data_IF_060536031372
#
_entry.id   IF_060536031372
#
_cell.length_a   1.000
_cell.length_b   1.000
_cell.length_c   1.000
_cell.angle_alpha   90.00
_cell.angle_beta   90.00
_cell.angle_gamma   90.00
#
_symmetry.space_group_name_H-M   'P 1'
#
loop_
_entity.id
_entity.type
_entity.pdbx_description
1 polymer ?
#
# COMPACT_ATOMS: atom_id res chain seq x y z
N UNK A 1 -12.61 19.16 -34.26
CA UNK A 1 -12.71 17.57 -34.02
C UNK A 1 -12.86 17.72 -32.63
N UNK A 2 -14.25 17.70 -32.00
CA UNK A 2 -14.15 16.94 -30.28
C UNK A 2 -14.17 15.67 -30.03
N UNK A 3 -12.90 15.29 -29.30
CA UNK A 3 -12.84 13.93 -29.34
C UNK A 3 -13.71 13.17 -28.35
N UNK A 4 -13.96 11.84 -28.81
CA UNK A 4 -15.29 11.39 -28.35
C UNK A 4 -14.29 10.51 -27.13
N UNK A 5 -13.29 10.84 -26.58
CA UNK A 5 -12.11 9.71 -25.63
C UNK A 5 -12.51 10.35 -24.21
N UNK A 6 -12.98 8.83 -23.69
CA UNK A 6 -13.19 9.20 -21.95
C UNK A 6 -12.12 8.79 -21.60
N UNK A 7 -11.60 10.31 -20.99
CA UNK A 7 -10.64 9.92 -20.09
C UNK A 7 -10.17 9.64 -18.77
N UNK A 8 -11.13 9.87 -18.24
CA UNK A 8 -12.16 8.99 -17.20
C UNK A 8 -12.80 7.70 -16.80
N UNK A 9 -12.47 6.82 -17.76
CA UNK A 9 -13.75 5.09 -17.82
C UNK A 9 -13.73 5.11 -16.44
N UNK A 10 -14.81 4.96 -16.45
CA UNK A 10 -15.29 4.31 -15.07
C UNK A 10 -16.27 2.59 -14.90
N UNK A 11 -16.51 1.89 -13.89
CA UNK A 11 -17.25 1.07 -13.93
C UNK A 11 -18.28 1.00 -13.13
N UNK A 12 -19.58 1.68 -12.63
CA UNK A 12 -20.15 1.34 -11.59
C UNK A 12 -20.39 0.28 -11.20
N UNK A 13 -20.20 0.02 -10.11
CA UNK A 13 -20.91 -1.70 -9.34
C UNK A 13 -22.02 -1.64 -8.97
N UNK A 14 -22.85 -2.91 -9.26
CA UNK A 14 -24.19 -2.83 -8.92
C UNK A 14 -24.32 -3.20 -7.73
N UNK A 15 -25.34 -2.64 -7.13
CA UNK A 15 -25.45 -3.46 -5.67
C UNK A 15 -25.05 -3.21 -4.20
N UNK A 16 -23.83 -2.29 -4.56
CA UNK A 16 -22.77 -1.77 -3.63
C UNK A 16 -22.50 -0.36 -3.08
N UNK A 17 -23.89 0.40 -3.24
CA UNK A 17 -24.17 1.72 -3.37
C UNK A 17 -23.69 2.24 -2.12
N UNK A 18 -23.77 1.51 -0.66
CA UNK A 18 -23.73 2.35 0.57
C UNK A 18 -22.33 2.10 1.08
N UNK A 19 -21.66 1.20 0.14
CA UNK A 19 -19.86 0.47 0.47
C UNK A 19 -18.56 0.94 0.09
N UNK A 20 -19.05 2.43 -0.08
CA UNK A 20 -17.69 3.02 0.11
C UNK A 20 -18.08 4.43 0.82
N UNK A 21 -16.83 5.35 1.05
CA UNK A 21 -16.86 6.65 1.89
C UNK A 21 -15.68 7.79 1.61
N UNK A 22 -15.93 8.68 1.50
CA UNK A 22 -14.45 9.39 1.13
C UNK A 22 -14.16 10.40 2.43
N UNK A 23 -12.87 10.78 2.39
CA UNK A 23 -12.46 11.61 3.26
C UNK A 23 -12.47 11.38 4.85
N UNK A 24 -11.21 11.78 5.89
CA UNK A 24 -11.02 10.74 7.21
C UNK A 24 -12.01 10.86 8.33
N UNK A 25 -13.30 11.93 8.22
CA UNK A 25 -14.23 11.72 9.35
C UNK A 25 -14.74 10.19 8.89
N UNK A 26 -15.39 10.21 7.74
CA UNK A 26 -16.18 9.23 7.21
C UNK A 26 -15.93 7.69 7.38
N UNK A 27 -14.49 8.29 7.59
CA UNK A 27 -13.25 6.35 6.96
C UNK A 27 -13.24 6.07 8.65
N UNK A 28 -12.56 7.18 9.75
CA UNK A 28 -12.82 7.36 10.97
C UNK A 28 -14.03 6.42 11.60
N UNK A 29 -15.01 7.07 11.23
CA UNK A 29 -16.20 6.48 11.58
C UNK A 29 -16.69 5.25 11.27
N UNK A 30 -16.31 4.55 10.12
CA UNK A 30 -16.71 3.02 9.59
C UNK A 30 -15.78 2.40 10.41
N UNK A 31 -14.45 2.48 10.84
CA UNK A 31 -13.38 2.16 10.74
C UNK A 31 -13.57 1.68 12.91
N UNK A 32 -14.35 2.61 13.50
CA UNK A 32 -13.90 2.64 14.67
C UNK A 32 -15.04 1.63 14.83
N UNK A 33 -16.40 2.05 14.37
CA UNK A 33 -17.38 1.05 14.52
C UNK A 33 -17.18 -0.04 14.46
N UNK A 34 -16.35 -1.08 13.32
CA UNK A 34 -15.75 -2.02 13.25
C UNK A 34 -14.97 -2.40 14.41
N UNK A 35 -14.22 -1.75 14.58
CA UNK A 35 -13.13 -1.45 16.04
C UNK A 35 -13.84 -1.90 17.31
N UNK A 36 -14.66 -1.69 17.78
CA UNK A 36 -15.33 -2.01 19.00
C UNK A 36 -16.21 -2.84 19.26
N UNK A 37 -16.28 -4.03 18.13
CA UNK A 37 -17.04 -4.91 18.05
C UNK A 37 -17.18 -6.07 19.34
N UNK A 38 -15.91 -5.79 19.53
CA UNK A 38 -15.25 -7.05 20.47
C UNK A 38 -14.41 -6.63 21.58
N UNK A 39 -14.11 -7.35 22.71
CA UNK A 39 -13.43 -7.04 24.08
C UNK A 39 -12.03 -6.56 23.82
N UNK A 40 -11.66 -7.08 22.53
CA UNK A 40 -9.98 -7.13 21.86
C UNK A 40 -10.62 -7.03 20.29
N UNK A 41 -9.51 -6.16 19.88
CA UNK A 41 -9.74 -6.16 18.11
C UNK A 41 -8.09 -5.83 17.80
N UNK A 42 -7.89 -6.54 16.77
CA UNK A 42 -6.40 -6.00 15.85
C UNK A 42 -6.60 -5.85 14.61
N UNK A 43 -6.43 -4.31 14.47
CA UNK A 43 -6.98 -3.44 13.53
C UNK A 43 -5.50 -3.82 12.46
N UNK A 44 -5.05 -4.03 11.28
CA UNK A 44 -3.98 -3.98 10.51
C UNK A 44 -4.34 -3.09 9.40
N UNK A 45 -3.69 -2.29 9.02
CA UNK A 45 -3.64 -1.10 7.89
C UNK A 45 -2.03 -1.08 7.45
N UNK A 46 -2.04 -2.68 6.42
CA UNK A 46 -0.99 -2.79 5.66
C UNK A 46 -0.61 -1.88 4.47
N UNK A 47 -0.02 -1.81 3.92
CA UNK A 47 0.60 -0.51 3.31
C UNK A 47 1.35 -0.85 2.12
N UNK A 48 0.71 -0.50 0.47
CA UNK A 48 1.56 -0.40 0.16
C UNK A 48 3.13 0.75 -0.25
N UNK A 49 4.00 -0.02 -0.87
CA UNK A 49 5.18 0.86 -0.77
C UNK A 49 4.59 2.62 -1.39
N UNK A 50 4.85 3.85 -0.55
CA UNK A 50 5.14 5.28 -0.90
C UNK A 50 3.11 5.63 -0.56
N UNK A 51 2.62 4.87 0.27
CA UNK A 51 1.55 5.22 1.19
C UNK A 51 1.93 6.34 2.24
N UNK A 52 1.56 7.71 2.98
CA UNK A 52 1.72 8.64 3.45
C UNK A 52 1.55 7.95 4.67
N UNK A 53 2.34 7.55 5.48
CA UNK A 53 2.09 7.29 6.65
C UNK A 53 1.69 8.31 7.65
N UNK A 54 2.05 9.44 7.51
CA UNK A 54 1.90 10.69 8.16
C UNK A 54 0.71 10.79 7.90
N UNK A 55 -0.65 10.70 7.31
CA UNK A 55 -1.51 11.22 6.91
C UNK A 55 -2.47 10.20 7.86
N UNK A 56 -2.03 9.31 7.34
CA UNK A 56 -2.26 7.60 8.85
C UNK A 56 -2.58 8.04 10.51
N UNK A 57 -1.03 8.47 10.83
CA UNK A 57 -0.50 9.00 11.85
C UNK A 57 -1.46 10.45 13.05
N UNK A 58 -1.73 11.10 11.67
CA UNK A 58 -2.49 12.59 11.58
C UNK A 58 -4.16 12.35 12.05
N UNK A 59 -4.43 11.43 11.02
CA UNK A 59 -6.05 11.86 10.84
C UNK A 59 -6.44 10.48 11.24
N UNK A 60 -5.99 9.69 11.42
CA UNK A 60 -6.52 7.97 11.49
C UNK A 60 -6.62 7.67 12.39
N UNK A 61 -5.10 7.43 13.22
CA UNK A 61 -5.01 6.59 14.41
C UNK A 61 -5.46 7.26 15.61
N UNK A 62 -4.99 8.68 15.90
CA UNK A 62 -5.46 8.85 17.01
C UNK A 62 -7.14 8.83 17.44
N UNK A 63 -7.82 8.90 16.21
CA UNK A 63 -9.37 8.66 16.08
C UNK A 63 -9.66 7.50 16.76
N UNK A 64 -8.71 6.39 16.51
CA UNK A 64 -9.43 4.81 16.93
C UNK A 64 -9.01 4.69 18.56
N UNK A 65 -8.55 5.25 19.30
CA UNK A 65 -8.59 5.15 20.81
C UNK A 65 -7.50 3.85 21.02
N UNK A 66 -6.81 3.88 20.62
CA UNK A 66 -6.02 2.26 20.34
C UNK A 66 -5.01 2.28 21.83
N UNK A 67 -5.39 1.09 22.22
CA UNK A 67 -4.77 0.69 23.58
C UNK A 67 -3.12 0.32 23.24
N UNK A 68 -2.86 -0.01 21.79
CA UNK A 68 -1.80 -0.22 21.78
C UNK A 68 -1.49 0.08 19.79
N UNK A 69 -0.35 0.67 19.78
CA UNK A 69 -0.27 1.08 18.45
C UNK A 69 0.91 0.58 17.72
N UNK A 70 1.24 0.03 17.15
CA UNK A 70 2.52 -0.91 16.36
C UNK A 70 3.10 -0.22 14.82
N UNK A 71 4.26 0.70 14.79
CA UNK A 71 4.52 0.85 13.28
C UNK A 71 5.40 -0.44 12.79
N UNK A 72 5.23 -1.53 12.15
CA UNK A 72 6.13 -2.75 11.37
C UNK A 72 7.13 -1.75 11.05
N UNK A 73 7.37 -0.40 10.64
CA UNK A 73 8.26 -0.12 9.98
C UNK A 73 9.77 0.00 10.81
N UNK A 74 9.76 -0.16 12.42
CA UNK A 74 10.55 -0.34 13.55
C UNK A 74 11.27 -1.57 13.54
N UNK A 75 10.44 -2.49 12.60
CA UNK A 75 11.40 -4.17 12.71
C UNK A 75 12.41 -4.23 10.99
N UNK A 76 11.73 -2.99 10.19
CA UNK A 76 12.23 -2.86 9.02
C UNK A 76 14.01 -2.95 9.13
N UNK A 77 14.64 -3.72 8.26
CA UNK A 77 16.33 -3.66 8.14
C UNK A 77 16.51 -2.66 7.68
N UNK A 78 17.93 -2.04 8.23
CA UNK A 78 18.45 -0.81 7.73
C UNK A 78 18.54 -0.70 6.14
N UNK A 79 18.97 0.66 6.16
CA UNK A 79 19.34 0.67 4.52
C UNK A 79 20.78 -0.14 3.81
N UNK A 80 21.64 -0.61 4.58
CA UNK A 80 22.87 -0.65 3.93
C UNK A 80 22.80 -2.53 4.17
N UNK A 81 22.14 -3.39 5.33
CA UNK A 81 21.42 -4.53 5.10
C UNK A 81 20.36 -4.26 3.77
N UNK A 82 19.35 -3.95 3.47
CA UNK A 82 18.38 -3.83 2.04
C UNK A 82 19.26 -3.52 0.86
N UNK A 83 20.30 -2.66 0.86
CA UNK A 83 21.17 -2.51 0.00
C UNK A 83 22.04 -4.18 -0.74
N UNK A 84 22.60 -4.17 0.69
CA UNK A 84 23.09 -5.74 0.26
C UNK A 84 22.50 -7.10 -0.17
N UNK A 85 21.29 -6.75 0.52
CA UNK A 85 19.80 -7.54 0.06
C UNK A 85 19.78 -8.15 -1.45
N UNK A 86 19.54 -6.19 -1.80
CA UNK A 86 18.94 -6.22 -3.07
C UNK A 86 20.19 -5.80 -4.18
N UNK A 87 21.81 -6.11 -4.15
CA UNK A 87 22.88 -5.95 -5.01
C UNK A 87 23.12 -6.72 -6.05
N UNK A 88 22.73 -8.15 -6.10
CA UNK A 88 22.48 -9.18 -7.30
C UNK A 88 21.21 -8.39 -8.31
N UNK A 89 20.27 -8.08 -7.78
CA UNK A 89 18.99 -7.54 -8.81
C UNK A 89 19.44 -5.93 -8.97
N UNK A 90 20.29 -5.39 -8.57
CA UNK A 90 20.68 -4.15 -9.21
C UNK A 90 21.87 -3.96 -9.70
N UNK A 91 22.07 -4.41 -11.15
CA UNK A 91 22.89 -4.46 -11.92
C UNK A 91 23.72 -3.03 -12.11
N UNK A 92 24.87 -2.98 -12.91
CA UNK A 92 25.92 -1.90 -13.30
C UNK A 92 24.81 -0.85 -14.20
N UNK A 93 23.99 -1.75 -14.88
CA UNK A 93 22.94 -0.85 -16.18
C UNK A 93 22.02 0.51 -15.72
N UNK A 94 21.98 1.35 -16.03
CA UNK A 94 21.75 2.45 -15.51
C UNK A 94 19.93 2.36 -15.70
N UNK A 95 19.73 1.37 -16.61
CA UNK A 95 18.02 1.13 -16.58
C UNK A 95 17.12 -0.34 -16.60
N UNK A 96 18.06 -1.06 -16.79
CA UNK A 96 17.96 -2.52 -16.13
C UNK A 96 18.09 -3.45 -15.26
N UNK A 97 17.26 -4.17 -14.56
CA UNK A 97 17.88 -4.99 -13.57
C UNK A 97 17.39 -6.37 -13.49
N UNK A 98 17.88 -6.88 -12.39
CA UNK A 98 16.88 -8.74 -12.48
C UNK A 98 15.81 -8.46 -11.71
N UNK A 99 14.83 -9.36 -12.27
CA UNK A 99 13.86 -9.11 -11.48
C UNK A 99 13.50 -10.14 -10.05
N UNK A 100 12.73 -9.51 -9.05
CA UNK A 100 13.46 -9.96 -7.32
C UNK A 100 12.62 -11.08 -7.28
N UNK A 101 13.42 -12.19 -6.91
CA UNK A 101 12.31 -13.02 -6.43
C UNK A 101 11.85 -13.20 -4.50
N UNK A 102 12.39 -12.03 -4.05
CA UNK A 102 12.68 -12.25 -2.64
C UNK A 102 10.98 -11.72 -2.49
N UNK A 103 10.45 -12.25 -0.80
CA UNK A 103 9.52 -11.96 -0.01
C UNK A 103 9.69 -10.86 0.66
N UNK A 104 8.77 -10.31 1.19
CA UNK A 104 8.93 -9.03 2.20
C UNK A 104 8.80 -8.87 3.24
N UNK A 105 9.31 -10.46 3.98
CA UNK A 105 9.47 -10.65 5.35
C UNK A 105 11.34 -10.65 5.28
N UNK A 106 11.82 -10.81 4.17
CA UNK A 106 13.11 -10.83 4.02
C UNK A 106 13.79 -9.17 4.22
N UNK A 107 12.72 -8.63 3.90
CA UNK A 107 13.45 -6.81 4.13
C UNK A 107 13.32 -6.42 5.79
N UNK A 108 12.66 -7.52 6.80
CA UNK A 108 12.65 -7.36 8.20
C UNK A 108 13.84 -8.41 8.95
N UNK A 109 14.08 -7.37 10.34
CA UNK A 109 14.79 -8.54 11.10
C UNK A 109 14.00 -8.90 11.79
N UNK A 110 14.18 -10.36 11.76
CA UNK A 110 13.03 -11.45 12.63
C UNK A 110 13.01 -11.45 13.99
N UNK A 111 14.29 -10.93 15.03
CA UNK A 111 13.40 -10.65 16.01
C UNK A 111 12.85 -9.43 16.49
N UNK A 112 13.14 -8.31 15.86
CA UNK A 112 11.90 -7.00 16.10
C UNK A 112 10.79 -7.68 15.50
N UNK A 113 10.70 -8.51 14.32
CA UNK A 113 9.51 -8.51 14.04
C UNK A 113 8.73 -9.54 14.85
N UNK A 114 9.29 -10.48 15.37
CA UNK A 114 8.86 -11.40 16.33
C UNK A 114 8.58 -10.88 17.67
N UNK A 115 9.29 -9.15 18.12
CA UNK A 115 9.12 -8.76 19.18
C UNK A 115 7.41 -8.11 19.04
N UNK A 116 7.83 -7.08 17.88
CA UNK A 116 5.74 -7.10 17.33
C UNK A 116 5.34 -7.54 17.76
N UNK A 117 5.38 -9.11 17.23
CA UNK A 117 4.09 -10.43 17.38
C UNK A 117 3.59 -10.52 19.03
N UNK A 118 4.83 -10.16 19.88
CA UNK A 118 4.59 -10.70 21.35
C UNK A 118 3.88 -9.60 21.64
N UNK A 119 4.39 -8.52 21.20
CA UNK A 119 3.49 -7.18 22.05
C UNK A 119 2.21 -7.13 21.38
N UNK A 120 1.46 -7.67 19.62
CA UNK A 120 0.24 -7.07 19.81
C UNK A 120 -1.09 -8.40 20.21
N UNK A 121 0.05 -9.58 20.48
CA UNK A 121 -0.62 -10.74 21.29
C UNK A 121 -1.02 -10.98 22.84
N UNK A 122 0.28 -9.89 23.62
CA UNK A 122 0.01 -9.34 24.88
C UNK A 122 -0.88 -8.79 25.76
N UNK A 123 -1.27 -7.59 24.59
CA UNK A 123 -2.67 -6.57 24.69
C UNK A 123 -3.73 -7.58 24.89
N UNK A 124 -4.59 -7.24 26.31
CA UNK A 124 -5.53 -8.56 26.20
C UNK A 124 -7.34 -7.96 25.78
N UNK A 125 -6.95 -6.59 25.77
CA UNK A 125 -8.33 -5.52 25.87
C UNK A 125 -8.09 -4.41 24.82
N UNK A 126 -9.03 -4.01 24.24
CA UNK A 126 -9.10 -2.61 23.55
C UNK A 126 -8.65 -2.70 22.04
N UNK A 127 -8.52 -1.83 20.96
CA UNK A 127 -7.91 -1.71 19.80
C UNK A 127 -6.54 -1.98 19.77
N UNK A 128 -6.56 -2.42 19.23
CA UNK A 128 -4.46 -2.95 18.60
C UNK A 128 -4.73 -2.56 17.15
N UNK A 129 -3.46 -1.28 16.91
CA UNK A 129 -3.86 -0.85 15.68
C UNK A 129 -2.33 -1.56 15.46
N UNK A 130 -1.88 -2.17 14.32
CA UNK A 130 -0.85 -2.35 13.45
C UNK A 130 -0.61 -1.81 12.36
N UNK A 131 -0.01 -1.33 11.71
CA UNK A 131 0.51 -0.19 10.51
C UNK A 131 1.47 0.08 9.79
N UNK A 132 1.59 0.44 8.84
CA UNK A 132 2.60 0.27 7.68
C UNK A 132 2.66 -0.98 6.74
N UNK A 133 4.07 -0.75 5.89
CA UNK A 133 4.70 -1.95 4.74
C UNK A 133 4.79 -3.23 4.99
N UNK A 134 3.73 -3.70 4.78
CA UNK A 134 3.76 -5.47 5.36
C UNK A 134 3.17 -5.65 7.09
N UNK A 135 2.67 -4.87 7.57
CA UNK A 135 1.57 -4.95 8.68
C UNK A 135 0.83 -6.44 9.01
N UNK A 136 0.55 -7.02 8.06
CA UNK A 136 0.06 -8.33 8.12
C UNK A 136 0.99 -9.39 8.40
N UNK A 137 2.57 -9.26 8.24
CA UNK A 137 3.06 -10.00 8.96
C UNK A 137 3.53 -10.26 9.95
N UNK A 138 2.70 -8.91 11.22
CA UNK A 138 3.23 -9.04 12.11
C UNK A 138 1.77 -9.97 12.62
N UNK A 139 0.53 -9.72 12.43
CA UNK A 139 -0.96 -10.49 12.67
C UNK A 139 -1.56 -10.05 11.47
N UNK A 140 -2.41 -11.38 11.69
CA UNK A 140 -3.62 -11.29 10.41
C UNK A 140 -4.66 -10.53 10.42
N UNK A 141 -5.11 -10.25 11.95
CA UNK A 141 -5.47 -8.67 11.57
C UNK A 141 -7.23 -9.40 12.04
N UNK A 142 -8.03 -9.32 13.09
CA UNK A 142 -9.41 -9.39 12.94
C UNK A 142 -10.51 -7.88 11.89
N UNK A 143 -9.72 -7.27 11.53
CA UNK A 143 -9.68 -6.40 11.01
C UNK A 143 -8.62 -5.46 9.79
N UNK A 144 -9.03 -6.13 8.65
CA UNK A 144 -7.96 -5.94 7.99
C UNK A 144 -8.27 -4.52 6.75
N UNK A 145 -7.68 -3.35 6.83
CA UNK A 145 -7.85 -2.55 6.12
C UNK A 145 -6.15 -2.56 5.33
N UNK A 146 -6.42 -2.76 3.50
CA UNK A 146 -5.20 -2.25 2.56
C UNK A 146 -5.22 -1.18 2.04
N UNK A 147 -4.01 -0.42 2.74
CA UNK A 147 -3.70 0.93 1.75
C UNK A 147 -3.19 0.91 0.65
N UNK A 148 -3.41 1.31 -0.70
CA UNK A 148 -3.34 1.32 -2.04
C UNK A 148 -2.92 2.62 -2.48
N UNK A 149 -1.99 3.12 -3.86
CA UNK A 149 -2.45 3.80 -4.45
C UNK A 149 -1.95 2.88 -5.90
N UNK A 150 -2.54 3.64 -7.10
CA UNK A 150 -1.56 3.56 -8.51
C UNK A 150 0.00 3.33 -8.64
N UNK A 151 0.48 2.43 -9.03
CA UNK A 151 2.27 2.64 -9.15
C UNK A 151 2.25 4.31 -9.92
N UNK A 152 1.37 4.80 -10.96
CA UNK A 152 1.57 5.64 -11.90
C UNK A 152 1.80 6.88 -10.71
N UNK A 153 0.86 6.83 -9.45
CA UNK A 153 0.90 7.68 -8.36
C UNK A 153 2.05 7.98 -7.83
N UNK A 154 2.56 6.74 -7.44
CA UNK A 154 3.82 6.25 -6.60
C UNK A 154 5.32 7.05 -7.37
N UNK A 155 5.31 7.09 -8.87
CA UNK A 155 5.82 7.85 -9.74
C UNK A 155 5.95 8.97 -10.12
N UNK A 156 4.57 9.81 -9.61
CA UNK A 156 4.66 11.11 -9.83
C UNK A 156 5.43 11.63 -8.29
N UNK A 157 4.51 11.11 -7.56
CA UNK A 157 5.48 11.70 -6.25
C UNK A 157 6.97 11.53 -6.09
N UNK A 158 7.87 10.73 -6.90
CA UNK A 158 9.28 10.40 -6.77
C UNK A 158 9.36 11.60 -8.07
N UNK A 159 9.10 12.17 -8.82
CA UNK A 159 9.29 13.29 -9.84
C UNK A 159 8.94 14.47 -8.92
N UNK A 160 7.92 14.67 -8.15
CA UNK A 160 7.32 16.12 -7.98
C UNK A 160 6.82 15.96 -6.14
N UNK A 161 6.96 15.10 -5.20
CA UNK A 161 6.78 15.28 -4.24
C UNK A 161 8.55 14.57 -3.29
N UNK A 162 8.96 14.30 -3.68
CA UNK A 162 10.70 13.97 -3.42
C UNK A 162 10.95 12.68 -2.31
N UNK A 163 9.45 11.74 -2.88
CA UNK A 163 9.43 10.33 -2.43
C UNK A 163 10.84 9.34 -2.87
N UNK A 164 10.99 8.89 -1.85
CA UNK A 164 12.36 8.05 -2.21
C UNK A 164 11.91 6.80 -2.38
N UNK A 165 12.83 5.70 -2.29
CA UNK A 165 12.49 4.05 -2.47
C UNK A 165 12.12 3.95 -1.47
N UNK A 166 10.85 2.48 -0.99
CA UNK A 166 10.84 1.96 0.44
C UNK A 166 12.48 1.51 0.85
N UNK A 167 12.67 2.06 2.14
CA UNK A 167 13.82 2.02 2.68
C UNK A 167 14.87 1.84 2.15
N UNK A 168 15.41 3.52 1.32
CA UNK A 168 16.26 3.90 0.90
C UNK A 168 16.40 5.39 1.13
N UNK A 169 17.50 5.84 1.36
CA UNK A 169 17.34 7.87 1.25
C UNK A 169 18.09 7.90 -0.01
N UNK A 170 17.02 8.15 -1.42
CA UNK A 170 17.38 8.36 -2.39
C UNK A 170 16.69 9.24 -3.22
N UNK A 171 15.79 10.06 -2.55
CA UNK A 171 15.01 11.16 -3.04
C UNK A 171 16.23 11.86 -4.27
N UNK A 172 16.96 12.05 -3.62
CA UNK A 172 18.04 12.84 -5.11
C UNK A 172 19.13 11.97 -6.39
N UNK A 173 18.68 10.78 -6.11
CA UNK A 173 18.85 9.72 -6.90
C UNK A 173 18.15 10.14 -8.24
N UNK A 174 19.21 9.25 -9.63
CA UNK A 174 18.66 9.42 -10.65
C UNK A 174 17.07 8.66 -10.98
N UNK A 175 16.45 9.57 -11.05
CA UNK A 175 14.95 8.83 -11.40
C UNK A 175 15.00 7.54 -12.04
N UNK A 176 15.66 7.25 -12.81
CA UNK A 176 15.97 6.10 -13.59
C UNK A 176 16.28 4.76 -12.86
N UNK A 177 17.29 5.17 -11.81
CA UNK A 177 17.80 4.09 -10.70
C UNK A 177 16.41 3.93 -9.59
N UNK A 178 15.95 4.76 -9.40
CA UNK A 178 14.66 4.76 -8.53
C UNK A 178 13.83 4.15 -9.30
N UNK A 179 13.26 4.27 -10.57
CA UNK A 179 12.51 3.49 -11.01
C UNK A 179 12.80 1.74 -11.22
N UNK A 180 14.13 1.99 -11.65
CA UNK A 180 14.99 0.14 -11.60
C UNK A 180 14.61 -0.31 -10.47
N UNK A 181 14.69 0.36 -9.68
CA UNK A 181 14.64 -0.65 -8.18
C UNK A 181 12.99 -0.77 -7.59
N UNK A 182 12.28 0.24 -7.87
CA UNK A 182 10.64 -0.11 -8.04
C UNK A 182 9.93 -1.04 -8.67
N UNK A 183 10.48 -1.26 -10.00
CA UNK A 183 10.17 -1.62 -11.00
C UNK A 183 10.35 -3.47 -11.39
N UNK A 184 12.21 -3.67 -10.78
CA UNK A 184 12.34 -4.55 -10.88
C UNK A 184 12.13 -5.66 -9.21
N UNK A 185 12.01 -4.84 -8.68
CA UNK A 185 12.10 -4.73 -7.21
C UNK A 185 11.24 -4.92 -6.26
N UNK A 186 10.73 -3.45 -5.77
CA UNK A 186 9.66 -3.37 -4.94
C UNK A 186 8.15 -3.66 -5.03
N UNK A 187 7.72 -3.37 -6.13
CA UNK A 187 6.63 -3.93 -7.04
C UNK A 187 6.31 -5.53 -7.03
N UNK A 188 7.41 -6.32 -7.50
CA UNK A 188 7.32 -7.71 -7.63
C UNK A 188 6.99 -8.14 -5.66
N UNK A 189 7.70 -7.64 -5.05
CA UNK A 189 7.99 -7.89 -3.33
C UNK A 189 6.70 -7.75 -2.63
N UNK A 190 6.47 -6.36 -2.62
CA UNK A 190 4.70 -5.74 -2.24
C UNK A 190 3.63 -6.52 -2.93
N UNK A 191 4.19 -6.50 -4.11
CA UNK A 191 2.43 -7.44 -4.96
C UNK A 191 2.26 -8.79 -4.68
N UNK A 192 3.58 -9.59 -4.35
CA UNK A 192 3.16 -10.69 -3.61
C UNK A 192 2.71 -10.85 -2.55
N UNK A 193 3.32 -9.98 -1.57
CA UNK A 193 2.39 -9.37 -0.04
C UNK A 193 0.84 -9.35 -0.30
N UNK A 194 0.57 -8.40 -1.38
CA UNK A 194 -0.42 -7.35 -1.89
C UNK A 194 -1.59 -8.74 -2.11
N UNK A 195 -1.09 -9.37 -3.01
CA UNK A 195 -2.80 -10.22 -3.64
C UNK A 195 -3.43 -11.33 -2.57
N UNK A 196 -2.94 -11.74 -2.27
CA UNK A 196 -3.21 -12.71 -1.01
C UNK A 196 -3.74 -11.51 -0.30
N UNK A 197 -3.48 -10.60 0.58
CA UNK A 197 -4.27 -9.81 1.36
C UNK A 197 -5.83 -9.11 0.58
N UNK A 198 -6.19 -8.87 -0.61
CA UNK A 198 -7.05 -8.55 -1.13
C UNK A 198 -8.00 -9.26 -1.34
N UNK A 199 -7.87 -10.79 -0.96
CA UNK A 199 -8.75 -11.64 -1.70
C UNK A 199 -9.30 -11.87 0.39
N UNK A 200 -8.99 -10.81 1.37
CA UNK A 200 -9.69 -11.39 2.74
C UNK A 200 -9.83 -10.03 2.72
N UNK A 201 -9.16 -8.83 2.69
CA UNK A 201 -9.23 -7.49 3.22
C UNK A 201 -10.54 -6.98 3.66
N UNK A 202 -10.91 -6.49 4.47
CA UNK A 202 -12.50 -5.75 5.29
C UNK A 202 -12.45 -4.66 4.13
N UNK A 203 -11.69 -4.34 3.84
CA UNK A 203 -11.20 -2.75 3.02
C UNK A 203 -10.09 -2.59 2.59
N UNK A 204 -10.55 -1.61 1.60
CA UNK A 204 -9.63 -1.10 0.68
C UNK A 204 -9.83 0.74 0.75
N UNK A 205 -8.37 0.87 1.58
CA UNK A 205 -7.93 2.49 1.50
C UNK A 205 -7.20 2.86 0.51
N UNK A 206 -7.87 3.99 -0.70
CA UNK A 206 -7.25 4.45 -1.58
C UNK A 206 -6.50 5.81 -0.76
N UNK A 207 -5.49 5.50 -1.23
CA UNK A 207 -4.62 6.88 -0.73
C UNK A 207 -3.74 7.76 -1.74
N UNK A 208 -4.34 7.64 -3.35
CA UNK A 208 -4.07 8.43 -4.29
C UNK A 208 -3.81 10.28 -3.70
N UNK A 209 -4.96 10.42 -3.69
CA UNK A 209 -5.21 11.87 -3.55
C UNK A 209 -4.89 12.51 -2.13
N UNK A 210 -3.84 13.17 -1.89
CA UNK A 210 -3.33 13.67 -1.09
C UNK A 210 -4.54 14.48 0.14
N UNK A 211 -4.88 14.23 1.43
CA UNK A 211 -6.12 14.42 2.13
C UNK A 211 -6.85 14.23 1.90
N UNK A 212 -7.90 13.39 0.80
CA UNK A 212 -8.85 13.16 0.40
C UNK A 212 -9.07 11.66 0.26
N UNK A 213 -9.12 10.57 1.06
CA UNK A 213 -8.54 9.30 0.87
C UNK A 213 -9.92 8.99 0.63
N UNK A 214 -10.28 7.71 0.31
CA UNK A 214 -11.29 7.13 -0.02
C UNK A 214 -11.51 5.62 0.63
N UNK A 215 -12.64 4.98 0.68
CA UNK A 215 -12.32 3.50 1.57
C UNK A 215 -13.77 2.87 0.77
N UNK A 216 -13.37 1.68 0.44
CA UNK A 216 -14.32 0.75 0.04
C UNK A 216 -14.22 -0.81 0.47
N UNK A 217 -15.44 -1.13 0.76
CA UNK A 217 -15.51 -2.40 1.26
C UNK A 217 -14.69 -3.50 0.45
N UNK A 218 -14.12 -4.70 1.36
CA UNK A 218 -13.66 -5.76 0.13
C UNK A 218 -14.11 -6.50 -0.36
N UNK A 219 -15.90 -6.21 -0.18
CA UNK A 219 -17.08 -7.14 -0.98
C UNK A 219 -16.74 -6.51 -2.04
N UNK A 220 -17.79 -5.07 -1.92
CA UNK A 220 -17.62 -4.32 -2.91
C UNK A 220 -16.40 -4.37 -3.87
N UNK A 221 -14.86 -4.30 -3.70
CA UNK A 221 -13.95 -4.21 -4.34
C UNK A 221 -14.07 -5.44 -5.30
N UNK A 222 -13.97 -6.75 -4.69
CA UNK A 222 -14.08 -8.13 -5.06
C UNK A 222 -15.39 -8.55 -6.34
N UNK A 223 -16.41 -8.04 -5.76
CA UNK A 223 -17.50 -7.55 -6.21
C UNK A 223 -17.59 -6.78 -7.48
N UNK A 224 -16.84 -5.85 -8.10
CA UNK A 224 -16.52 -5.08 -8.73
C UNK A 224 -15.52 -5.44 -9.33
N UNK A 225 -14.61 -5.84 -9.50
CA UNK A 225 -13.69 -6.31 -10.00
C UNK A 225 -13.74 -7.84 -10.50
N UNK A 226 -14.82 -8.94 -10.39
CA UNK A 226 -15.37 -9.72 -10.85
C UNK A 226 -16.69 -9.37 -11.76
N UNK A 227 -17.26 -7.94 -11.70
CA UNK A 227 -18.59 -7.85 -12.70
C UNK A 227 -17.28 -7.02 -13.85
N UNK A 228 -16.41 -6.22 -13.74
CA UNK A 228 -15.25 -6.15 -14.56
C UNK A 228 -15.25 -7.08 -15.44
N UNK A 229 -14.91 -8.08 -15.38
CA UNK A 229 -14.66 -9.38 -16.22
C UNK A 229 -15.55 -10.19 -16.54
N UNK A 230 -16.67 -9.31 -16.93
CA UNK A 230 -18.17 -9.69 -17.53
C UNK A 230 -17.78 -9.02 -18.62
N UNK A 231 -17.54 -7.87 -18.79
CA UNK A 231 -17.85 -6.75 -19.71
C UNK A 231 -16.50 -6.13 -20.05
N UNK A 232 -16.35 -5.83 -21.25
CA UNK A 232 -15.46 -4.47 -22.17
C UNK A 232 -15.19 -3.36 -20.77
N UNK A 233 -13.59 -3.17 -20.48
CA UNK A 233 -13.97 -1.81 -19.86
C UNK A 233 -12.55 -1.27 -20.55
N UNK A 234 -12.58 -0.24 -20.04
CA UNK A 234 -11.20 0.83 -20.34
C UNK A 234 -10.25 1.41 -19.36
N UNK A 235 -8.93 1.45 -19.65
CA UNK A 235 -8.30 1.74 -18.78
C UNK A 235 -8.18 3.33 -18.86
N UNK A 236 -7.69 3.74 -17.41
CA UNK A 236 -7.37 5.43 -17.79
C UNK A 236 -5.86 5.53 -18.27
N UNK A 237 -5.80 6.65 -19.43
CA UNK A 237 -4.79 6.39 -19.94
C UNK A 237 -3.74 7.14 -19.36
N UNK A 238 -2.80 6.19 -19.42
CA UNK A 238 -1.37 6.43 -18.89
C UNK A 238 -1.13 7.54 -19.93
N UNK A 239 -0.10 8.67 -19.30
CA UNK A 239 0.39 9.76 -20.78
C UNK A 239 1.59 9.75 -20.27
N UNK A 240 2.27 8.63 -19.91
CA UNK A 240 3.79 8.72 -19.82
C UNK A 240 4.26 7.21 -20.99
N UNK A 241 5.03 7.80 -22.06
CA UNK A 241 5.08 6.97 -23.20
C UNK A 241 6.12 5.97 -22.94
N UNK A 242 6.39 4.53 -23.17
CA UNK A 242 7.66 3.84 -23.01
C UNK A 242 8.47 4.34 -23.58
N UNK A 243 8.89 5.44 -24.20
CA UNK A 243 9.97 5.79 -25.25
C UNK A 243 11.27 6.37 -24.82
N UNK A 244 11.77 5.73 -24.06
CA UNK A 244 13.49 6.03 -23.65
C UNK A 244 14.63 5.74 -24.13
N UNK A 245 13.91 5.02 -25.29
CA UNK A 245 14.85 4.07 -25.78
C UNK A 245 14.95 4.29 -27.32
N UNK A 246 15.13 5.44 -28.04
CA UNK A 246 15.72 5.62 -29.29
C UNK A 246 15.63 7.42 -29.04
N UNK A 247 16.90 7.90 -28.51
CA UNK A 247 17.01 9.34 -29.14
C UNK A 247 18.68 9.11 -29.00
N UNK A 248 19.29 9.31 -29.86
CA UNK A 248 21.07 10.03 -29.97
C UNK A 248 22.11 8.71 -30.13
#
# INVERSE_FOLDING_TARGET
MHTTYNKYPEVAVRGYDDHACQGWESIRAALSARASTAAKTVLVIDCYPGVRLEELEQHLLPALGAALTLNVESARRDEQAIHTLLARNLTDDRVFGVLSCHHLEEFFDPNKLEQLRQQATAEAEGVVVIYGPGAALVHPGDLLVYADMPRWEIQQRMRHSGLGNWGADNQDEDILRRYKRAFFIEWRVFDRHKVPLLKRADFLLDTTVKEAPALVSGEALRAGLQQTTAQPFRVAPSSIPASGAASG
#
